data_IF_983127510025
#
_entry.id   IF_983127510025
#
_cell.length_a   1.000
_cell.length_b   1.000
_cell.length_c   1.000
_cell.angle_alpha   90.00
_cell.angle_beta   90.00
_cell.angle_gamma   90.00
#
_symmetry.space_group_name_H-M   'P 1'
#
loop_
_entity.id
_entity.type
_entity.pdbx_description
1 polymer ?
#
# COMPACT_ATOMS: atom_id res chain seq x y z
N UNK A 1 -7.44 -4.81 73.06
CA UNK A 1 -6.89 -4.75 71.98
C UNK A 1 -7.38 -5.63 70.97
N UNK A 2 -8.41 -5.33 70.83
CA UNK A 2 -9.24 -5.60 69.36
C UNK A 2 -10.18 -4.64 68.59
N UNK A 3 -9.89 -3.25 68.16
CA UNK A 3 -10.03 -2.72 67.36
C UNK A 3 -9.43 -2.49 66.51
N UNK A 4 -7.79 -2.31 66.54
CA UNK A 4 -6.71 -2.55 65.35
C UNK A 4 -7.16 -3.09 64.42
N UNK A 5 -7.43 -4.53 64.72
CA UNK A 5 -7.30 -5.18 63.32
C UNK A 5 -8.64 -5.47 62.90
N UNK A 6 -9.80 -4.84 62.73
CA UNK A 6 -10.78 -4.60 61.90
C UNK A 6 -10.85 -3.84 61.02
N UNK A 7 -9.87 -2.70 61.35
CA UNK A 7 -9.05 -1.23 60.62
C UNK A 7 -8.61 -1.77 59.23
N UNK A 8 -7.89 -2.87 59.82
CA UNK A 8 -6.96 -2.87 59.03
C UNK A 8 -7.30 -4.08 57.66
N UNK A 9 -8.16 -5.15 58.46
CA UNK A 9 -9.00 -6.53 57.58
C UNK A 9 -10.13 -5.41 56.73
N UNK A 10 -10.57 -4.36 56.80
CA UNK A 10 -11.74 -3.04 56.04
C UNK A 10 -10.71 -2.68 54.75
N UNK A 11 -9.31 -2.24 55.33
CA UNK A 11 -8.24 -1.15 54.56
C UNK A 11 -7.65 -2.52 53.23
N UNK A 12 -7.42 -3.17 53.69
CA UNK A 12 -7.20 -4.29 52.86
C UNK A 12 -8.22 -4.87 51.77
N UNK A 13 -9.42 -5.19 52.50
CA UNK A 13 -10.55 -5.37 51.17
C UNK A 13 -10.75 -4.29 50.34
N UNK A 14 -10.74 -2.96 50.73
CA UNK A 14 -10.87 -2.09 49.88
C UNK A 14 -9.69 -1.68 48.56
N UNK A 15 -8.63 -2.09 49.09
CA UNK A 15 -7.52 -2.28 47.81
C UNK A 15 -7.19 -3.71 47.30
N UNK A 16 -7.92 -4.46 47.53
CA UNK A 16 -8.34 -6.02 46.73
C UNK A 16 -9.30 -5.71 45.53
N UNK A 17 -10.27 -4.67 45.49
CA UNK A 17 -11.54 -4.83 44.39
C UNK A 17 -11.32 -3.84 43.13
N UNK A 18 -10.43 -3.26 43.23
CA UNK A 18 -10.50 -2.19 41.36
C UNK A 18 -9.08 -2.42 41.21
N UNK A 19 -8.74 -3.31 40.11
CA UNK A 19 -8.23 -3.27 39.26
C UNK A 19 -8.15 -2.27 38.58
N UNK A 20 -6.64 -1.10 38.17
CA UNK A 20 -7.02 0.11 37.91
C UNK A 20 -7.18 -0.46 35.59
N UNK A 21 -7.71 1.51 35.58
CA UNK A 21 -8.06 0.61 34.41
C UNK A 21 -7.04 0.25 33.55
N UNK A 22 -5.94 0.67 33.53
CA UNK A 22 -4.64 0.31 33.04
C UNK A 22 -4.80 -1.23 33.22
N UNK A 23 -4.73 -1.94 33.90
CA UNK A 23 -4.32 -2.95 34.44
C UNK A 23 -5.57 -4.00 33.47
N UNK A 24 -6.59 -3.47 33.42
CA UNK A 24 -8.00 -3.92 32.59
C UNK A 24 -7.33 -4.06 31.23
N UNK A 25 -7.62 -2.98 30.95
CA UNK A 25 -6.64 -2.35 29.31
C UNK A 25 -5.84 -3.66 28.81
N UNK A 26 -4.73 -3.88 29.93
CA UNK A 26 -3.98 -4.57 29.28
C UNK A 26 -4.29 -6.35 29.40
N UNK A 27 -5.09 -7.05 30.28
CA UNK A 27 -5.97 -8.22 30.06
C UNK A 27 -7.04 -8.12 28.94
N UNK A 28 -7.55 -7.39 28.71
CA UNK A 28 -8.46 -6.57 27.35
C UNK A 28 -7.13 -7.14 25.84
N UNK A 29 -6.23 -6.60 26.08
CA UNK A 29 -5.49 -6.31 25.21
C UNK A 29 -4.84 -7.41 24.85
N UNK A 30 -3.96 -8.21 25.99
CA UNK A 30 -3.75 -9.58 25.82
C UNK A 30 -4.49 -10.52 25.12
N UNK A 31 -5.92 -10.85 25.30
CA UNK A 31 -6.80 -11.08 25.02
C UNK A 31 -7.54 -10.81 23.51
N UNK A 32 -7.20 -9.23 22.97
CA UNK A 32 -7.35 -9.46 21.73
C UNK A 32 -6.27 -9.86 20.81
N UNK A 33 -4.98 -9.66 21.23
CA UNK A 33 -3.96 -9.98 20.54
C UNK A 33 -3.75 -11.84 20.02
N UNK A 34 -4.47 -12.77 21.08
CA UNK A 34 -4.23 -13.71 20.75
C UNK A 34 -5.31 -14.20 19.76
N UNK A 35 -6.75 -13.69 19.65
CA UNK A 35 -7.65 -13.82 18.72
C UNK A 35 -7.07 -13.52 17.85
N UNK A 36 -6.73 -11.74 17.06
CA UNK A 36 -6.24 -11.36 16.75
C UNK A 36 -5.77 -11.87 15.52
N UNK A 37 -4.65 -12.45 16.02
CA UNK A 37 -3.68 -13.25 14.82
C UNK A 37 -4.16 -14.45 14.63
N UNK A 38 -4.82 -14.87 14.96
CA UNK A 38 -5.31 -16.09 14.69
C UNK A 38 -6.30 -15.96 13.32
N UNK A 39 -7.56 -14.66 13.37
CA UNK A 39 -8.03 -14.34 12.34
C UNK A 39 -7.75 -13.81 11.72
N UNK A 40 -6.39 -12.73 11.34
CA UNK A 40 -6.08 -12.03 10.48
C UNK A 40 -4.90 -12.56 9.80
N UNK A 41 -4.52 -13.87 10.26
CA UNK A 41 -3.91 -14.91 9.61
C UNK A 41 -4.66 -15.86 8.44
N UNK A 42 -5.56 -16.32 8.54
CA UNK A 42 -6.43 -16.35 7.90
C UNK A 42 -7.24 -15.88 7.16
N UNK A 43 -7.29 -14.29 7.47
CA UNK A 43 -7.49 -13.53 6.32
C UNK A 43 -6.46 -13.08 5.41
N UNK A 44 -5.21 -12.97 6.07
CA UNK A 44 -4.11 -12.66 4.99
C UNK A 44 -4.00 -14.37 3.93
N UNK A 45 -4.06 -15.55 4.68
CA UNK A 45 -4.18 -16.49 3.95
C UNK A 45 -4.72 -16.78 2.98
N UNK A 46 -6.08 -16.03 3.43
CA UNK A 46 -7.44 -16.20 2.08
C UNK A 46 -6.90 -15.28 0.92
N UNK A 47 -6.67 -13.87 1.15
CA UNK A 47 -5.88 -12.75 0.53
C UNK A 47 -4.88 -13.01 -0.54
N UNK A 48 -3.60 -14.02 -0.29
CA UNK A 48 -2.87 -14.43 -0.69
C UNK A 48 -3.07 -15.66 -1.43
N UNK A 49 -4.34 -16.49 -1.64
CA UNK A 49 -4.71 -17.23 -2.32
C UNK A 49 -5.32 -17.02 -3.50
N UNK A 50 -6.35 -15.67 -3.29
CA UNK A 50 -6.67 -14.46 -4.38
C UNK A 50 -5.40 -14.12 -5.36
N UNK A 51 -4.54 -13.67 -4.85
CA UNK A 51 -3.68 -12.65 -5.52
C UNK A 51 -2.37 -14.04 -5.71
N UNK A 52 -2.73 -15.05 -5.72
CA UNK A 52 -1.73 -16.23 -6.08
C UNK A 52 -2.48 -16.91 -7.22
N UNK A 53 -4.06 -16.71 -7.03
CA UNK A 53 -4.91 -17.67 -8.20
C UNK A 53 -6.04 -16.82 -7.96
N UNK A 54 -6.49 -16.22 -9.15
CA UNK A 54 -7.80 -15.26 -9.39
C UNK A 54 -8.76 -15.91 -10.13
N UNK A 55 -9.97 -16.33 -8.97
CA UNK A 55 -11.26 -16.93 -9.43
C UNK A 55 -12.19 -16.66 -8.72
N UNK A 56 -13.58 -17.05 -8.97
CA UNK A 56 -14.66 -16.48 -8.23
C UNK A 56 -14.57 -17.22 -6.87
N UNK A 57 -14.33 -18.35 -7.15
CA UNK A 57 -14.15 -19.24 -5.52
C UNK A 57 -12.84 -18.20 -4.42
N UNK A 58 -12.02 -18.24 -4.95
CA UNK A 58 -10.80 -17.53 -4.12
C UNK A 58 -11.32 -16.12 -4.11
N UNK A 59 -11.90 -15.50 -5.15
CA UNK A 59 -12.64 -13.88 -4.46
C UNK A 59 -13.67 -13.58 -3.03
N UNK A 60 -14.57 -15.37 -3.32
CA UNK A 60 -15.81 -15.18 -2.20
C UNK A 60 -14.91 -15.79 -1.29
N UNK A 61 -14.01 -16.80 -0.65
CA UNK A 61 -13.23 -17.15 0.16
C UNK A 61 -12.28 -15.65 0.99
N UNK A 62 -11.84 -14.46 -0.18
CA UNK A 62 -11.31 -14.13 0.79
C UNK A 62 -11.93 -12.93 1.36
N UNK A 63 -13.30 -12.68 0.83
CA UNK A 63 -14.12 -11.76 0.97
C UNK A 63 -14.56 -12.23 2.48
N UNK A 64 -15.41 -13.23 2.82
CA UNK A 64 -15.52 -14.38 4.17
C UNK A 64 -14.69 -14.38 4.85
N UNK A 65 -13.42 -14.44 4.86
CA UNK A 65 -12.39 -14.34 5.43
C UNK A 65 -12.51 -12.77 5.87
N UNK A 66 -12.54 -12.00 5.05
CA UNK A 66 -12.15 -10.22 5.41
C UNK A 66 -13.49 -9.95 6.34
N UNK A 67 -14.14 -10.28 6.13
CA UNK A 67 -15.86 -10.69 6.75
C UNK A 67 -15.77 -10.26 8.09
N UNK A 68 -15.06 -12.12 8.31
CA UNK A 68 -15.45 -12.17 9.65
C UNK A 68 -14.04 -11.63 10.24
N UNK A 69 -12.54 -11.21 10.00
CA UNK A 69 -12.24 -10.32 10.26
C UNK A 69 -12.05 -8.83 11.21
N UNK A 70 -12.78 -8.07 9.88
CA UNK A 70 -14.04 -7.02 10.49
C UNK A 70 -14.48 -7.00 10.96
N UNK A 71 -15.09 -7.55 11.11
CA UNK A 71 -16.73 -7.96 12.45
C UNK A 71 -16.18 -8.14 14.13
N UNK A 72 -14.97 -9.42 13.64
CA UNK A 72 -14.16 -8.69 15.20
C UNK A 72 -13.54 -8.07 15.18
N UNK A 73 -12.79 -7.20 14.74
CA UNK A 73 -12.40 -5.85 14.76
C UNK A 73 -13.01 -4.92 15.34
N UNK A 74 -14.40 -4.70 14.64
CA UNK A 74 -15.42 -3.78 14.97
C UNK A 74 -15.64 -3.96 16.69
N UNK A 75 -16.38 -5.47 16.82
CA UNK A 75 -16.77 -5.42 18.11
C UNK A 75 -15.37 -5.11 19.35
N UNK A 76 -14.22 -5.39 18.94
CA UNK A 76 -13.08 -5.01 19.55
C UNK A 76 -12.93 -3.98 19.86
N UNK A 77 -12.95 -2.92 18.19
CA UNK A 77 -12.64 -1.41 18.72
C UNK A 77 -14.19 -0.80 19.34
N UNK A 78 -15.41 -1.16 19.75
CA UNK A 78 -16.58 -0.87 20.05
C UNK A 78 -16.27 -1.02 22.05
N UNK A 79 -15.64 -2.31 22.19
CA UNK A 79 -15.00 -2.60 23.27
C UNK A 79 -13.69 -1.78 24.24
N UNK A 80 -12.80 -1.21 22.94
CA UNK A 80 -11.92 -0.95 22.94
C UNK A 80 -12.12 0.79 23.63
N UNK A 81 -13.15 1.08 23.07
CA UNK A 81 -13.71 2.76 23.82
C UNK A 81 -14.25 2.94 24.99
N UNK A 82 -14.60 1.90 25.42
CA UNK A 82 -14.39 1.29 27.28
C UNK A 82 -13.67 2.27 28.18
N UNK A 83 -12.05 2.29 27.74
CA UNK A 83 -11.02 2.94 28.02
C UNK A 83 -10.68 4.01 28.06
N UNK A 84 -11.02 5.04 29.00
CA UNK A 84 -10.35 6.77 28.87
C UNK A 84 -8.99 6.46 28.52
N UNK A 85 -8.33 6.78 26.95
CA UNK A 85 -7.14 7.05 26.60
C UNK A 85 -6.16 7.87 27.88
N UNK A 86 -6.84 9.32 28.67
CA UNK A 86 -6.34 9.99 29.40
C UNK A 86 -5.72 9.00 31.38
N UNK A 87 -6.47 7.85 31.30
CA UNK A 87 -6.26 7.23 32.81
C UNK A 87 -4.84 6.08 31.79
N UNK A 88 -4.62 6.10 31.21
CA UNK A 88 -3.54 5.09 30.94
C UNK A 88 -2.61 5.85 30.72
N UNK A 89 -1.23 5.21 31.55
CA UNK A 89 0.37 5.75 31.87
C UNK A 89 1.00 5.41 31.01
N UNK A 90 0.90 4.21 30.57
CA UNK A 90 1.76 3.40 29.93
C UNK A 90 1.47 3.39 28.27
N UNK A 91 2.65 4.15 27.56
CA UNK A 91 2.52 4.54 25.88
C UNK A 91 2.56 3.46 25.14
N UNK A 92 3.12 2.25 25.56
CA UNK A 92 2.75 1.24 24.57
C UNK A 92 0.76 0.77 24.47
N UNK A 93 0.46 0.78 25.80
CA UNK A 93 -0.41 0.32 25.95
C UNK A 93 -1.91 1.40 25.22
N UNK A 94 -1.71 2.40 25.74
CA UNK A 94 -1.96 4.08 25.35
C UNK A 94 -2.20 3.78 23.79
N UNK A 95 -0.58 3.62 23.13
CA UNK A 95 -1.12 3.29 21.41
C UNK A 95 -1.84 2.16 20.91
N UNK A 96 -1.79 1.17 21.55
CA UNK A 96 -2.62 -0.16 20.83
C UNK A 96 -4.11 0.97 21.39
N UNK A 97 -4.80 1.02 22.22
CA UNK A 97 -5.87 1.22 21.97
C UNK A 97 -6.46 2.18 21.52
N UNK A 98 -5.43 3.31 21.41
CA UNK A 98 -5.34 4.59 20.28
C UNK A 98 -5.75 3.95 18.78
N UNK A 99 -5.39 2.46 18.64
CA UNK A 99 -5.47 1.83 17.03
C UNK A 99 -6.28 2.07 17.16
N UNK A 100 -6.84 0.65 18.03
CA UNK A 100 -8.24 -0.18 18.34
C UNK A 100 -9.51 0.88 18.39
N UNK A 101 -9.30 2.10 19.09
CA UNK A 101 -10.85 3.19 19.37
C UNK A 101 -10.96 3.53 17.64
N UNK A 102 -9.91 3.40 16.89
CA UNK A 102 -10.35 4.04 15.52
C UNK A 102 -11.17 3.13 15.07
N UNK A 103 -12.47 3.50 14.63
CA UNK A 103 -13.37 2.85 13.56
C UNK A 103 -13.27 2.52 12.85
N UNK A 104 -12.69 3.40 11.98
CA UNK A 104 -11.96 3.31 10.45
C UNK A 104 -13.48 2.82 9.92
N UNK A 105 -14.09 1.56 9.04
CA UNK A 105 -15.44 1.87 8.47
C UNK A 105 -16.67 1.40 8.73
N UNK A 106 -15.90 0.91 10.22
CA UNK A 106 -17.38 0.68 10.92
C UNK A 106 -18.27 1.71 11.48
N UNK A 107 -17.93 3.42 11.17
CA UNK A 107 -18.74 4.41 11.58
C UNK A 107 -19.68 4.54 10.44
N UNK A 108 -19.12 4.15 9.17
CA UNK A 108 -20.98 4.16 7.99
C UNK A 108 -21.84 2.72 8.15
N UNK A 109 -22.97 3.53 8.00
CA UNK A 109 -24.10 2.30 8.12
C UNK A 109 -23.63 0.94 7.27
N UNK A 110 -24.68 0.31 7.46
CA UNK A 110 -24.49 -1.40 6.70
C UNK A 110 -24.23 -1.13 5.08
N UNK A 111 -25.35 -0.18 4.58
CA UNK A 111 -25.50 -0.17 3.41
C UNK A 111 -24.17 0.47 2.64
N UNK A 112 -24.11 1.67 3.72
CA UNK A 112 -22.77 2.29 3.30
C UNK A 112 -21.29 1.66 2.85
N UNK A 113 -21.23 0.92 3.88
CA UNK A 113 -20.52 -0.09 4.15
C UNK A 113 -19.96 -1.20 3.21
N UNK A 114 -21.49 -1.71 2.87
CA UNK A 114 -21.44 -2.45 1.66
C UNK A 114 -21.37 -1.80 0.08
N UNK A 115 -21.98 -0.71 -0.15
CA UNK A 115 -21.73 0.35 -1.61
C UNK A 115 -20.38 0.41 -1.45
N UNK A 116 -19.03 1.15 -0.06
CA UNK A 116 -17.96 1.73 -0.56
C UNK A 116 -17.33 0.15 -0.39
N UNK A 117 -17.76 -0.90 -0.44
CA UNK A 117 -17.03 -2.20 -0.32
C UNK A 117 -17.00 -2.44 -2.22
N UNK A 118 -18.12 -2.79 -2.06
CA UNK A 118 -18.58 -3.05 -3.87
C UNK A 118 -17.70 -1.65 -4.81
N UNK A 119 -18.12 -0.64 -4.46
CA UNK A 119 -16.96 0.42 -5.74
C UNK A 119 -15.89 0.13 -5.60
N UNK A 120 -15.31 -0.07 -4.53
CA UNK A 120 -13.37 -0.70 -4.27
C UNK A 120 -13.19 -1.43 -5.10
N UNK A 121 -14.14 -3.03 -5.04
CA UNK A 121 -13.89 -4.03 -6.04
C UNK A 121 -14.22 -3.65 -7.05
N UNK A 122 -15.26 -2.68 -7.69
CA UNK A 122 -15.34 -2.69 -8.89
C UNK A 122 -14.20 -2.10 -9.99
N UNK A 123 -13.72 -0.81 -8.88
CA UNK A 123 -12.64 -0.18 -9.43
C UNK A 123 -11.34 -1.01 -9.71
N UNK A 124 -10.94 -1.76 -8.64
CA UNK A 124 -9.89 -2.88 -8.53
C UNK A 124 -10.25 -4.03 -9.67
N UNK A 125 -11.64 -4.52 -10.26
CA UNK A 125 -11.79 -5.28 -11.17
C UNK A 125 -11.63 -4.40 -12.49
N UNK A 126 -12.04 -3.54 -12.55
CA UNK A 126 -11.64 -2.57 -13.88
C UNK A 126 -10.77 -2.28 -14.52
N UNK A 127 -9.63 -1.76 -13.07
CA UNK A 127 -8.48 -1.49 -13.47
C UNK A 127 -7.60 -2.88 -13.48
N UNK A 128 -7.64 -3.81 -13.24
CA UNK A 128 -6.86 -4.95 -13.24
C UNK A 128 -7.07 -5.66 -14.90
N UNK A 129 -8.25 -5.74 -15.12
CA UNK A 129 -8.86 -6.50 -16.64
C UNK A 129 -9.52 -5.67 -17.45
N UNK A 130 -9.64 -3.91 -17.11
CA UNK A 130 -9.95 -3.09 -18.41
C UNK A 130 -8.37 -3.73 -19.49
N UNK A 131 -8.87 -3.58 -20.88
CA UNK A 131 -8.15 -3.60 -21.89
C UNK A 131 -8.70 -2.71 -23.03
N UNK A 132 -7.86 -2.21 -24.08
CA UNK A 132 -7.56 -1.45 -25.00
C UNK A 132 -7.23 -2.03 -26.17
N UNK A 133 -8.22 -2.19 -27.03
CA UNK A 133 -7.68 -2.67 -28.38
C UNK A 133 -7.19 -1.73 -29.56
N UNK A 134 -6.62 -2.28 -30.28
CA UNK A 134 -5.68 -1.68 -31.63
C UNK A 134 -6.66 -1.00 -32.30
N UNK A 135 -7.24 0.33 -32.82
CA UNK A 135 -8.19 0.98 -33.70
C UNK A 135 -8.09 0.22 -35.26
N UNK A 136 -6.87 -0.06 -35.83
CA UNK A 136 -6.35 -0.83 -36.88
C UNK A 136 -6.97 -2.39 -36.71
N UNK A 137 -6.54 -2.73 -35.91
CA UNK A 137 -7.27 -4.41 -35.89
C UNK A 137 -7.63 -4.63 -34.29
N UNK A 138 -8.89 -4.47 -34.49
CA UNK A 138 -10.22 -4.53 -32.70
C UNK A 138 -10.27 -6.20 -32.26
N UNK A 139 -9.41 -7.14 -33.25
CA UNK A 139 -9.05 -8.31 -32.22
C UNK A 139 -7.95 -8.45 -31.72
N UNK A 140 -7.04 -7.33 -31.57
CA UNK A 140 -5.59 -7.06 -31.09
C UNK A 140 -6.26 -6.45 -29.63
N UNK A 141 -5.92 -6.80 -28.51
CA UNK A 141 -6.61 -5.94 -27.22
C UNK A 141 -5.68 -6.63 -25.96
N UNK A 142 -4.57 -5.88 -25.54
CA UNK A 142 -4.00 -5.64 -24.07
C UNK A 142 -4.80 -5.05 -23.28
N UNK A 143 -4.30 -5.79 -21.88
CA UNK A 143 -4.47 -5.47 -20.58
C UNK A 143 -3.54 -4.44 -20.45
N UNK A 144 -3.61 -3.52 -19.27
CA UNK A 144 -2.43 -2.85 -18.45
C UNK A 144 -1.48 -3.48 -18.73
N UNK A 145 -0.47 -4.74 -18.29
CA UNK A 145 0.51 -5.15 -18.26
C UNK A 145 1.05 -5.24 -20.12
N UNK A 146 0.27 -5.60 -20.64
CA UNK A 146 0.58 -5.17 -22.82
C UNK A 146 0.88 -4.15 -22.86
N UNK A 147 0.06 -2.86 -22.16
CA UNK A 147 -0.07 -1.51 -22.71
C UNK A 147 1.29 -0.73 -22.14
N UNK A 148 2.16 -1.42 -20.78
CA UNK A 148 3.15 -1.33 -19.76
C UNK A 148 4.66 -1.72 -20.59
N UNK A 149 4.54 -2.48 -21.66
CA UNK A 149 4.99 -3.18 -22.31
C UNK A 149 5.61 -2.54 -23.52
N UNK A 150 4.62 -1.34 -24.37
CA UNK A 150 4.47 -0.77 -25.19
C UNK A 150 4.96 0.65 -24.81
N UNK A 151 4.80 1.48 -23.32
CA UNK A 151 5.22 2.44 -22.79
C UNK A 151 6.47 2.60 -22.44
N UNK A 152 6.83 1.24 -22.54
CA UNK A 152 8.70 1.05 -22.13
C UNK A 152 9.45 0.80 -22.77
N UNK A 153 8.95 0.21 -24.20
CA UNK A 153 9.94 0.26 -24.96
C UNK A 153 9.42 1.27 -26.01
N UNK A 154 8.41 1.58 -26.65
CA UNK A 154 7.90 1.96 -27.79
C UNK A 154 8.67 3.70 -28.02
N UNK A 155 9.58 3.58 -29.20
CA UNK A 155 9.78 5.08 -29.52
C UNK A 155 9.02 5.73 -30.43
N UNK A 156 7.94 5.11 -30.97
CA UNK A 156 6.75 5.71 -31.76
C UNK A 156 6.01 6.92 -31.58
N UNK A 157 5.57 7.81 -31.65
CA UNK A 157 4.82 9.08 -30.67
C UNK A 157 3.37 8.66 -30.72
N UNK A 158 2.80 7.97 -32.21
CA UNK A 158 1.54 7.65 -32.17
C UNK A 158 1.35 6.40 -31.35
N UNK A 159 2.21 5.69 -31.48
CA UNK A 159 1.96 4.12 -30.58
C UNK A 159 1.59 4.78 -29.43
N UNK A 160 2.77 5.60 -29.08
CA UNK A 160 2.39 5.69 -26.96
C UNK A 160 1.25 6.51 -27.22
N UNK A 161 0.98 7.29 -27.72
CA UNK A 161 -0.54 8.49 -27.89
C UNK A 161 -1.92 7.85 -27.83
N UNK A 162 -1.37 6.31 -28.11
CA UNK A 162 -2.89 6.12 -28.83
C UNK A 162 -3.16 4.96 -27.68
N UNK A 163 -1.94 4.47 -26.93
CA UNK A 163 -1.96 3.38 -25.48
C UNK A 163 -2.23 4.62 -24.76
N UNK A 164 -1.59 5.81 -24.25
CA UNK A 164 -1.38 6.55 -23.35
C UNK A 164 -3.03 7.48 -23.38
N UNK A 165 -4.06 7.38 -24.24
CA UNK A 165 -5.08 7.96 -24.44
C UNK A 165 -6.23 7.16 -24.26
N UNK A 166 -6.07 5.60 -25.25
CA UNK A 166 -6.63 4.73 -24.69
C UNK A 166 -6.48 4.32 -23.79
N UNK A 167 -5.86 3.72 -22.53
CA UNK A 167 -6.29 3.58 -21.27
C UNK A 167 -7.18 4.24 -20.34
N UNK A 168 -6.83 5.52 -20.25
CA UNK A 168 -7.68 6.83 -19.71
C UNK A 168 -9.23 6.96 -20.66
N UNK A 169 -9.25 6.76 -21.87
CA UNK A 169 -10.71 7.09 -22.44
C UNK A 169 -11.46 5.66 -21.66
N UNK A 170 -11.00 4.68 -22.44
CA UNK A 170 -11.48 3.87 -21.99
C UNK A 170 -11.90 2.95 -20.56
N UNK A 171 -10.65 2.72 -20.18
CA UNK A 171 -10.98 2.22 -18.22
C UNK A 171 -10.92 3.79 -17.07
N UNK A 172 -10.29 4.83 -17.75
CA UNK A 172 -10.59 5.73 -17.30
C UNK A 172 -11.98 6.91 -16.70
N UNK A 173 -12.45 6.48 -18.17
CA UNK A 173 -13.79 7.08 -17.77
C UNK A 173 -15.00 6.24 -16.97
N UNK A 174 -14.32 4.64 -17.14
CA UNK A 174 -15.58 4.18 -16.08
C UNK A 174 -15.52 4.16 -14.36
N UNK A 175 -14.01 4.56 -14.61
CA UNK A 175 -13.67 5.05 -13.05
C UNK A 175 -14.20 6.31 -12.40
N UNK A 176 -14.34 7.17 -13.18
CA UNK A 176 -14.46 8.29 -13.10
C UNK A 176 -15.80 8.75 -11.90
N UNK A 177 -16.99 7.74 -12.20
CA UNK A 177 -18.64 7.99 -11.59
C UNK A 177 -18.21 7.24 -10.33
N UNK A 178 -17.62 6.29 -10.21
CA UNK A 178 -16.78 5.49 -9.15
C UNK A 178 -16.34 6.41 -8.50
N UNK A 179 -15.24 6.59 -8.54
CA UNK A 179 -14.61 8.08 -7.85
C UNK A 179 -15.07 8.89 -6.95
N UNK A 180 -15.95 9.85 -7.65
CA UNK A 180 -17.10 10.64 -7.06
C UNK A 180 -17.20 10.19 -5.72
N UNK A 181 -18.65 9.28 -6.29
CA UNK A 181 -19.13 8.21 -5.25
C UNK A 181 -18.15 7.86 -3.91
N UNK A 182 -16.95 6.97 -4.31
CA UNK A 182 -15.86 6.51 -2.95
C UNK A 182 -15.30 7.67 -2.05
N UNK A 183 -14.88 9.38 -2.89
CA UNK A 183 -14.51 10.42 -2.34
C UNK A 183 -15.87 10.47 -1.34
N UNK A 184 -16.99 11.03 -1.57
CA UNK A 184 -18.09 11.04 -0.87
C UNK A 184 -18.12 10.27 0.56
N UNK A 185 -17.86 8.62 0.33
CA UNK A 185 -18.44 7.85 1.39
C UNK A 185 -17.05 7.76 2.11
N UNK A 186 -15.57 8.34 1.33
CA UNK A 186 -14.74 8.21 2.16
C UNK A 186 -14.79 9.03 3.26
N UNK A 187 -14.86 10.21 2.79
CA UNK A 187 -14.82 11.70 3.57
C UNK A 187 -15.87 11.18 4.69
N UNK A 188 -17.02 10.96 4.64
CA UNK A 188 -18.11 10.70 5.63
C UNK A 188 -17.61 9.80 6.40
N UNK A 189 -16.89 9.03 6.20
CA UNK A 189 -15.97 7.65 7.34
C UNK A 189 -15.40 8.75 7.80
N UNK A 190 -13.95 9.70 6.88
CA UNK A 190 -13.19 9.93 7.88
C UNK A 190 -13.81 10.81 9.01
N UNK A 191 -14.68 11.72 9.21
CA UNK A 191 -15.38 12.71 9.64
C UNK A 191 -16.17 12.37 10.65
N UNK A 192 -16.89 10.76 10.73
CA UNK A 192 -17.56 10.03 11.54
C UNK A 192 -16.39 9.44 12.40
N UNK A 193 -14.86 9.61 12.23
CA UNK A 193 -13.46 9.53 13.00
C UNK A 193 -13.05 10.64 13.70
N UNK A 194 -13.49 11.92 13.65
CA UNK A 194 -12.96 12.96 14.15
C UNK A 194 -12.17 13.77 13.02
N UNK A 195 -11.88 13.34 12.21
CA UNK A 195 -10.79 13.76 11.15
C UNK A 195 -11.39 14.83 9.94
N UNK A 196 -10.74 15.51 9.58
CA UNK A 196 -11.11 16.88 8.67
C UNK A 196 -11.92 16.32 7.57
N UNK A 197 -11.43 15.22 6.91
CA UNK A 197 -11.04 14.83 5.46
C UNK A 197 -10.45 13.48 5.42
N UNK A 198 -10.73 12.59 4.43
CA UNK A 198 -9.64 11.43 4.31
C UNK A 198 -8.34 11.67 4.07
N UNK A 199 -7.86 12.95 3.25
CA UNK A 199 -6.59 13.05 3.74
C UNK A 199 -6.10 13.38 4.58
N UNK A 200 -6.61 13.80 5.58
CA UNK A 200 -6.48 14.10 7.16
C UNK A 200 -6.34 12.95 8.17
N UNK A 201 -7.17 11.62 7.67
CA UNK A 201 -7.15 10.61 8.16
C UNK A 201 -5.72 9.37 7.60
N UNK A 202 -5.65 10.11 6.17
CA UNK A 202 -4.03 9.65 5.95
C UNK A 202 -2.90 10.06 6.49
N UNK A 203 -2.83 11.36 6.88
CA UNK A 203 -1.93 12.04 7.30
C UNK A 203 -1.71 11.74 8.77
N UNK A 204 -2.50 11.44 9.62
CA UNK A 204 -3.05 10.86 11.07
C UNK A 204 -1.73 9.50 10.82
N UNK A 205 -1.10 8.67 9.94
CA UNK A 205 -0.14 7.62 9.96
C UNK A 205 1.13 8.10 10.82
N UNK A 206 1.51 9.33 10.74
CA UNK A 206 2.50 9.99 10.97
C UNK A 206 2.79 11.32 12.11
N UNK A 207 1.27 11.27 12.82
CA UNK A 207 1.02 11.35 13.75
C UNK A 207 1.48 10.97 15.26
N UNK A 208 2.37 11.74 16.05
CA UNK A 208 3.19 11.22 16.86
C UNK A 208 2.81 12.32 18.30
N UNK A 209 2.35 11.71 19.67
CA UNK A 209 2.22 11.97 20.51
C UNK A 209 3.62 12.07 21.83
N UNK A 210 4.29 12.58 21.16
CA UNK A 210 6.01 12.19 21.32
C UNK A 210 5.95 13.41 23.15
N UNK A 211 6.31 12.72 23.95
CA UNK A 211 7.46 13.40 24.85
C UNK A 211 9.05 14.47 24.31
N UNK A 212 9.37 15.07 25.10
CA UNK A 212 10.77 15.88 24.94
C UNK A 212 10.99 16.27 23.25
N UNK A 213 9.88 16.96 22.31
CA UNK A 213 10.23 17.80 21.41
C UNK A 213 9.96 16.52 19.95
N UNK A 214 9.26 15.25 20.25
CA UNK A 214 8.79 14.11 19.28
C UNK A 214 7.33 14.13 18.53
N UNK A 215 6.67 15.40 19.52
CA UNK A 215 5.41 15.66 18.77
C UNK A 215 5.40 15.88 17.26
N UNK A 216 4.43 15.54 16.29
CA UNK A 216 4.32 15.48 14.97
C UNK A 216 2.74 15.36 14.52
N UNK A 217 2.36 16.79 14.24
CA UNK A 217 0.76 16.97 13.65
C UNK A 217 0.50 16.98 12.39
N UNK A 218 -0.72 16.00 12.02
CA UNK A 218 -0.76 15.71 10.37
C UNK A 218 -0.59 17.32 9.75
N UNK A 219 -0.95 18.25 10.04
CA UNK A 219 -0.49 19.46 9.24
C UNK A 219 1.04 19.80 9.31
N UNK A 220 1.67 18.90 10.00
CA UNK A 220 3.26 19.78 9.76
C UNK A 220 3.53 18.46 8.80
N UNK A 221 3.40 17.77 8.46
CA UNK A 221 3.43 16.91 7.19
C UNK A 221 3.84 17.39 5.32
N UNK A 222 1.96 18.40 5.77
CA UNK A 222 1.48 19.23 4.41
C UNK A 222 2.84 20.37 4.54
N UNK A 223 3.49 20.83 5.15
CA UNK A 223 4.17 21.66 5.46
C UNK A 223 5.54 21.27 5.05
N UNK A 224 6.12 20.43 5.69
CA UNK A 224 7.72 20.00 5.25
C UNK A 224 7.92 19.43 4.19
N UNK A 225 6.83 18.86 3.85
CA UNK A 225 6.55 18.20 1.89
C UNK A 225 6.37 19.19 0.78
N UNK A 226 6.01 20.21 1.17
CA UNK A 226 6.19 21.57 0.62
C UNK A 226 7.52 22.17 0.89
N UNK A 227 7.94 22.17 1.27
CA UNK A 227 9.63 22.54 1.93
C UNK A 227 10.04 21.70 1.11
N UNK A 228 10.26 20.96 1.62
CA UNK A 228 11.23 19.68 0.61
C UNK A 228 11.36 19.79 -0.70
N UNK A 229 9.95 19.56 -1.56
CA UNK A 229 9.83 20.15 -2.57
C UNK A 229 10.24 21.48 -3.45
N UNK A 230 10.34 22.40 -2.38
CA UNK A 230 11.00 23.61 -2.70
C UNK A 230 12.58 23.52 -3.05
N UNK A 231 12.87 23.11 -1.92
CA UNK A 231 14.41 22.36 -2.10
C UNK A 231 14.97 21.39 -3.35
N UNK A 232 14.20 20.58 -3.53
CA UNK A 232 14.45 19.75 -4.86
C UNK A 232 14.13 20.23 -6.11
N UNK A 233 13.03 21.49 -6.19
CA UNK A 233 12.68 22.53 -7.54
C UNK A 233 13.62 22.73 -8.40
N UNK A 234 14.77 23.05 -7.64
CA UNK A 234 16.05 23.98 -9.01
C UNK A 234 16.64 22.21 -9.47
N UNK A 235 17.21 21.59 -8.60
CA UNK A 235 17.67 20.34 -9.28
C UNK A 235 16.71 19.35 -10.08
N UNK A 236 15.31 19.30 -9.78
CA UNK A 236 14.50 18.96 -11.04
C UNK A 236 14.42 19.66 -12.34
N UNK A 237 14.56 21.06 -12.10
CA UNK A 237 13.90 21.76 -13.29
C UNK A 237 15.49 21.44 -14.24
N UNK A 238 16.48 21.81 -13.89
CA UNK A 238 17.89 20.99 -14.27
C UNK A 238 17.66 20.07 -14.99
N UNK A 239 17.13 19.06 -14.54
CA UNK A 239 16.72 17.30 -14.83
C UNK A 239 15.45 17.09 -16.22
N UNK A 240 14.11 18.05 -15.58
CA UNK A 240 13.82 18.28 -16.62
C UNK A 240 14.20 18.96 -18.06
N UNK A 241 14.67 20.21 -18.03
CA UNK A 241 15.15 21.04 -19.29
C UNK A 241 16.65 20.22 -19.80
N UNK A 242 16.89 19.44 -19.08
CA UNK A 242 18.24 18.64 -20.15
C UNK A 242 17.38 17.28 -20.51
N UNK A 243 16.35 16.39 -19.90
CA UNK A 243 15.88 15.56 -21.05
C UNK A 243 15.13 16.45 -21.80
N UNK A 244 14.34 17.34 -21.87
CA UNK A 244 13.54 17.97 -22.60
C UNK A 244 14.18 18.01 -23.80
N UNK A 245 15.64 18.66 -23.84
CA UNK A 245 16.48 19.01 -25.27
C UNK A 245 16.84 17.43 -25.82
N UNK A 246 17.10 16.13 -24.92
CA UNK A 246 17.32 14.99 -25.63
C UNK A 246 16.23 14.41 -26.31
N UNK A 247 15.17 14.62 -25.65
CA UNK A 247 13.61 14.05 -26.20
C UNK A 247 13.40 14.89 -27.79
N UNK A 248 13.42 15.89 -27.71
CA UNK A 248 13.18 16.84 -28.85
C UNK A 248 14.34 16.39 -29.69
N UNK A 249 15.28 15.96 -29.85
CA UNK A 249 15.86 14.93 -30.70
C UNK A 249 15.38 13.64 -31.15
N UNK A 250 15.00 12.93 -30.11
CA UNK A 250 13.83 11.73 -30.51
C UNK A 250 12.89 11.99 -30.97
N UNK A 251 12.59 13.12 -30.82
CA UNK A 251 11.18 13.49 -31.14
C UNK A 251 10.60 15.03 -32.03
N UNK A 252 11.18 15.13 -32.78
CA UNK A 252 11.66 16.58 -33.84
C UNK A 252 9.73 17.08 -33.73
N UNK A 253 9.97 17.83 -33.53
CA UNK A 253 8.34 18.94 -33.94
C UNK A 253 7.60 18.29 -33.08
N UNK A 254 7.55 17.42 -32.24
CA UNK A 254 6.96 17.31 -31.45
C UNK A 254 6.80 17.75 -30.05
N UNK A 255 7.87 18.57 -29.72
CA UNK A 255 8.18 18.97 -28.20
C UNK A 255 9.05 20.48 -28.42
N UNK A 256 7.96 21.26 -27.39
CA UNK A 256 8.54 22.74 -27.49
C UNK A 256 9.74 22.79 -26.95
N UNK A 257 10.90 23.67 -27.06
CA UNK A 257 12.05 23.90 -26.28
C UNK A 257 11.41 24.76 -25.00
N UNK A 258 10.59 25.13 -24.32
CA UNK A 258 10.27 26.03 -23.39
C UNK A 258 8.85 25.62 -22.86
N UNK A 259 8.31 24.72 -23.38
CA UNK A 259 7.27 24.04 -22.89
C UNK A 259 7.09 22.58 -21.90
N UNK A 260 6.30 22.62 -21.71
CA UNK A 260 6.23 21.18 -20.71
C UNK A 260 6.59 19.15 -21.43
N UNK A 261 6.61 18.51 -20.61
CA UNK A 261 6.61 17.06 -21.56
C UNK A 261 5.28 16.85 -21.77
N UNK A 262 5.28 16.23 -22.76
CA UNK A 262 3.89 15.28 -23.74
C UNK A 262 4.21 14.21 -22.38
N UNK A 263 2.82 13.85 -21.62
CA UNK A 263 2.73 12.70 -20.44
C UNK A 263 3.38 11.87 -21.52
N UNK A 264 2.66 11.15 -22.59
CA UNK A 264 3.02 9.94 -22.82
C UNK A 264 3.95 9.62 -23.60
N UNK A 265 5.50 10.30 -23.24
CA UNK A 265 6.68 10.59 -23.71
C UNK A 265 7.52 10.21 -22.59
N UNK A 266 6.88 9.59 -21.06
CA UNK A 266 7.60 9.73 -20.02
C UNK A 266 8.12 8.71 -19.45
N UNK A 267 8.32 7.19 -20.17
CA UNK A 267 9.14 6.18 -19.96
C UNK A 267 7.71 4.95 -19.31
N UNK A 268 6.54 5.57 -18.87
CA UNK A 268 5.96 4.58 -18.89
C UNK A 268 4.32 4.69 -18.84
N UNK A 269 3.19 4.50 -18.15
CA UNK A 269 1.75 4.77 -18.72
C UNK A 269 1.42 6.17 -17.77
N UNK A 270 2.08 6.62 -16.51
CA UNK A 270 1.85 7.86 -16.06
C UNK A 270 2.99 8.56 -16.16
N UNK A 271 4.25 8.46 -16.35
CA UNK A 271 5.48 9.16 -15.99
C UNK A 271 5.60 9.56 -14.81
N UNK A 272 5.59 8.02 -14.15
CA UNK A 272 6.06 7.98 -12.92
C UNK A 272 7.57 7.61 -12.09
N UNK A 273 7.83 7.28 -13.50
CA UNK A 273 9.95 7.18 -13.23
C UNK A 273 10.43 7.33 -14.51
N UNK A 274 11.04 7.91 -14.97
CA UNK A 274 11.90 8.48 -16.34
C UNK A 274 12.95 7.71 -16.32
N UNK A 275 13.07 6.35 -15.94
CA UNK A 275 14.07 5.36 -15.52
C UNK A 275 14.27 4.99 -17.44
N UNK A 276 12.87 4.68 -17.99
CA UNK A 276 12.75 4.27 -19.12
C UNK A 276 13.51 5.03 -20.12
N UNK A 277 13.78 6.24 -20.13
CA UNK A 277 14.23 7.39 -20.89
C UNK A 277 15.85 7.21 -20.99
N UNK A 278 16.47 6.49 -20.62
CA UNK A 278 18.05 6.38 -20.19
C UNK A 278 18.64 6.53 -21.27
N UNK A 279 18.11 5.99 -22.32
CA UNK A 279 18.70 5.43 -23.49
C UNK A 279 18.62 5.98 -24.21
N UNK A 280 17.94 7.44 -24.24
CA UNK A 280 17.46 8.32 -24.61
C UNK A 280 18.23 9.43 -24.74
N UNK A 281 18.75 9.65 -23.11
CA UNK A 281 18.80 10.41 -22.39
C UNK A 281 20.36 10.81 -21.76
N UNK A 282 21.07 9.06 -22.05
CA UNK A 282 22.18 9.19 -21.53
C UNK A 282 23.30 10.33 -21.82
N UNK A 283 24.31 10.75 -20.94
CA UNK A 283 25.05 11.59 -21.30
C UNK A 283 26.06 11.07 -22.15
N UNK A 284 27.10 10.28 -21.99
CA UNK A 284 27.80 9.37 -22.78
C UNK A 284 27.80 8.03 -23.51
N UNK A 285 26.95 8.02 -24.74
CA UNK A 285 26.84 7.19 -25.36
C UNK A 285 28.02 5.83 -25.29
N UNK A 286 29.32 6.51 -25.43
CA UNK A 286 29.90 5.43 -26.13
C UNK A 286 30.91 4.83 -24.61
N UNK A 287 30.55 5.45 -23.60
CA UNK A 287 30.28 4.95 -21.96
C UNK A 287 29.92 3.15 -21.64
N UNK A 288 30.19 2.32 -21.66
CA UNK A 288 29.23 1.42 -21.51
C UNK A 288 28.86 1.88 -20.07
N UNK A 289 27.50 1.87 -20.09
CA UNK A 289 26.35 1.15 -18.80
C UNK A 289 26.70 0.68 -18.22
N UNK A 290 26.08 0.66 -16.79
CA UNK A 290 26.46 -0.19 -15.80
C UNK A 290 24.96 -0.86 -15.84
N UNK A 291 24.56 -1.41 -16.89
CA UNK A 291 23.31 -2.37 -17.11
C UNK A 291 23.41 -3.96 -16.94
N UNK A 292 23.30 -4.58 -15.87
CA UNK A 292 23.89 -6.32 -15.95
C UNK A 292 22.99 -7.06 -16.43
N UNK A 293 21.35 -6.84 -17.11
CA UNK A 293 20.65 -7.26 -17.86
C UNK A 293 21.11 -8.67 -18.21
N UNK A 294 21.86 -7.74 -19.75
CA UNK A 294 22.81 -9.25 -20.69
C UNK A 294 23.47 -9.77 -19.66
N UNK A 295 24.69 -9.48 -18.97
CA UNK A 295 25.71 -10.16 -18.11
C UNK A 295 24.42 -11.37 -17.25
N UNK A 296 23.56 -10.99 -16.96
CA UNK A 296 22.68 -12.07 -15.96
C UNK A 296 22.01 -12.62 -16.48
N UNK A 297 21.76 -12.47 -18.21
CA UNK A 297 21.14 -13.28 -18.95
C UNK A 297 21.98 -14.09 -19.53
N UNK A 298 23.59 -13.59 -19.96
CA UNK A 298 24.58 -14.69 -20.48
C UNK A 298 24.73 -15.65 -19.16
N UNK A 299 24.74 -15.48 -17.85
CA UNK A 299 25.30 -16.12 -17.00
C UNK A 299 23.79 -17.05 -16.22
N UNK A 300 23.13 -17.06 -17.20
CA UNK A 300 21.84 -17.76 -16.72
C UNK A 300 21.02 -17.75 -15.76
N UNK A 301 21.23 -16.46 -15.32
CA UNK A 301 20.52 -16.14 -13.87
C UNK A 301 18.83 -16.48 -13.82
N UNK A 302 18.54 -17.01 -12.77
CA UNK A 302 16.89 -17.18 -12.37
C UNK A 302 16.36 -16.59 -11.50
N UNK A 303 15.11 -16.43 -10.89
CA UNK A 303 14.72 -15.42 -10.18
C UNK A 303 15.16 -16.07 -8.80
N UNK A 304 15.19 -17.53 -8.40
CA UNK A 304 15.96 -17.99 -7.17
C UNK A 304 17.06 -17.43 -6.68
N UNK A 305 18.00 -17.50 -8.03
CA UNK A 305 19.70 -16.83 -8.06
C UNK A 305 19.23 -15.34 -7.27
N UNK A 306 18.84 -14.47 -8.26
CA UNK A 306 18.68 -12.80 -7.64
C UNK A 306 18.39 -13.17 -6.28
N UNK A 307 17.22 -13.66 -6.04
CA UNK A 307 16.63 -13.85 -4.54
C UNK A 307 17.93 -13.94 -3.30
N UNK A 308 18.79 -15.15 -3.94
CA UNK A 308 19.42 -15.84 -2.94
C UNK A 308 20.55 -14.50 -2.99
N UNK A 309 20.73 -13.95 -4.06
CA UNK A 309 22.26 -12.49 -4.15
C UNK A 309 21.57 -12.13 -2.95
N UNK A 310 19.68 -11.21 -3.00
CA UNK A 310 19.79 -10.39 -2.06
C UNK A 310 19.65 -11.10 -0.80
N UNK A 311 19.30 -12.31 -0.46
CA UNK A 311 19.20 -12.85 0.84
C UNK A 311 20.76 -12.76 1.50
N UNK A 312 22.14 -13.13 0.59
CA UNK A 312 23.28 -13.13 1.09
C UNK A 312 24.08 -11.61 1.63
N UNK A 313 23.30 -10.25 0.58
CA UNK A 313 23.63 -8.96 0.61
C UNK A 313 23.29 -8.89 2.00
N UNK A 314 21.87 -9.39 2.93
CA UNK A 314 21.64 -8.80 4.29
C UNK A 314 22.19 -9.61 5.23
N UNK A 315 22.53 -10.83 4.93
CA UNK A 315 23.29 -12.28 5.78
C UNK A 315 24.86 -10.89 6.06
N UNK A 316 25.19 -10.77 4.87
CA UNK A 316 26.53 -9.42 5.04
C UNK A 316 27.11 -8.22 5.89
N UNK A 317 25.43 -8.00 6.24
CA UNK A 317 25.41 -6.59 7.40
C UNK A 317 24.84 -7.01 8.52
N UNK A 318 24.50 -8.69 8.68
CA UNK A 318 24.40 -9.13 9.82
C UNK A 318 22.84 -9.22 10.62
N UNK A 319 21.77 -9.38 8.86
CA UNK A 319 20.93 -10.15 9.60
C UNK A 319 20.06 -11.36 9.02
N UNK A 320 19.12 -11.60 9.64
CA UNK A 320 18.99 -13.20 9.20
C UNK A 320 18.72 -13.78 7.84
N UNK A 321 18.76 -14.71 7.45
CA UNK A 321 18.17 -15.40 6.74
C UNK A 321 16.73 -15.44 6.52
N UNK A 322 16.56 -15.61 5.02
CA UNK A 322 15.09 -15.71 5.37
C UNK A 322 14.58 -17.41 5.76
N UNK A 323 13.59 -17.41 6.01
CA UNK A 323 12.72 -18.85 6.37
C UNK A 323 12.70 -19.76 5.33
N UNK A 324 12.64 -21.23 6.32
CA UNK A 324 12.03 -21.90 5.20
C UNK A 324 10.60 -21.72 4.25
N UNK A 325 9.85 -20.98 5.11
CA UNK A 325 8.73 -20.91 4.79
C UNK A 325 8.12 -19.95 3.84
N UNK A 326 9.48 -18.50 3.77
CA UNK A 326 9.69 -17.85 2.51
C UNK A 326 9.53 -18.27 1.16
N UNK A 327 10.73 -19.73 1.26
CA UNK A 327 11.14 -19.98 0.44
C UNK A 327 10.00 -21.49 -0.45
N UNK A 328 9.21 -22.03 0.32
CA UNK A 328 8.46 -22.90 0.06
C UNK A 328 7.28 -22.22 -0.23
N UNK A 329 6.93 -20.93 -0.03
CA UNK A 329 5.69 -20.55 0.01
C UNK A 329 5.60 -19.45 -1.26
N UNK A 330 6.67 -18.44 -1.54
CA UNK A 330 6.63 -17.18 -2.12
C UNK A 330 6.35 -17.40 -3.75
N UNK A 331 5.99 -16.95 -4.33
CA UNK A 331 5.34 -16.86 -5.81
C UNK A 331 6.55 -15.67 -6.44
N UNK A 332 7.96 -16.15 -6.42
CA UNK A 332 9.26 -15.70 -7.51
C UNK A 332 9.17 -15.63 -8.82
N UNK A 333 8.41 -15.91 -9.24
CA UNK A 333 7.74 -16.21 -10.75
C UNK A 333 6.11 -16.55 -11.13
N UNK A 334 5.49 -16.18 -12.67
CA UNK A 334 4.68 -16.30 -13.00
C UNK A 334 4.58 -17.42 -13.20
N UNK A 335 3.33 -17.82 -12.80
CA UNK A 335 3.29 -19.72 -12.93
C UNK A 335 2.70 -19.99 -14.25
N UNK A 336 3.50 -21.11 -15.15
CA UNK A 336 3.02 -21.58 -16.08
C UNK A 336 2.17 -22.05 -16.59
N UNK A 337 1.01 -22.48 -15.62
CA UNK A 337 0.25 -23.49 -15.97
C UNK A 337 -1.40 -22.54 -16.01
N UNK A 338 -1.66 -21.69 -16.41
CA UNK A 338 -2.44 -20.54 -16.85
C UNK A 338 -3.47 -20.21 -15.75
N UNK A 339 -2.95 -20.20 -14.66
CA UNK A 339 -3.55 -19.26 -13.91
C UNK A 339 -3.48 -18.08 -13.48
N UNK A 340 -4.19 -16.90 -13.42
CA UNK A 340 -4.27 -15.54 -13.20
C UNK A 340 -3.59 -15.24 -11.95
N UNK A 341 -2.56 -13.85 -11.80
CA UNK A 341 -1.84 -13.63 -10.72
C UNK A 341 -2.16 -11.90 -10.52
N UNK A 342 -1.63 -11.76 -9.50
CA UNK A 342 -1.44 -9.98 -9.30
C UNK A 342 -0.25 -9.78 -9.31
N UNK A 343 0.52 -9.49 -10.67
CA UNK A 343 2.28 -9.37 -10.97
C UNK A 343 2.89 -8.44 -10.04
N UNK A 344 2.09 -7.35 -9.71
CA UNK A 344 2.54 -6.37 -8.37
C UNK A 344 3.47 -6.67 -7.44
N UNK A 345 5.01 -6.07 -7.70
CA UNK A 345 5.53 -6.59 -6.82
C UNK A 345 4.99 -6.25 -5.03
N UNK A 346 4.77 -7.27 -4.24
CA UNK A 346 4.51 -6.80 -2.95
C UNK A 346 5.66 -7.80 -1.78
N UNK A 347 5.48 -7.31 -0.96
CA UNK A 347 5.90 -8.02 0.35
C UNK A 347 4.76 -8.58 1.22
N UNK A 348 4.79 -9.48 1.82
CA UNK A 348 3.74 -9.91 2.18
C UNK A 348 4.06 -10.52 4.27
N UNK A 349 3.95 -9.94 5.21
CA UNK A 349 3.66 -10.60 6.31
C UNK A 349 2.27 -11.02 6.64
N UNK A 350 1.92 -12.47 6.80
CA UNK A 350 0.93 -12.90 7.15
C UNK A 350 0.24 -12.98 8.40
N UNK A 351 1.27 -12.64 9.29
CA UNK A 351 1.45 -13.13 10.91
C UNK A 351 2.17 -14.41 11.02
N UNK A 352 2.25 -14.90 12.40
CA UNK A 352 2.56 -16.03 12.51
C UNK A 352 4.07 -16.91 12.55
N UNK A 353 4.72 -15.91 11.81
CA UNK A 353 5.97 -16.26 11.26
C UNK A 353 6.16 -16.63 9.61
N UNK A 354 4.86 -16.29 8.89
CA UNK A 354 4.95 -16.63 7.89
C UNK A 354 5.19 -15.46 7.16
N UNK A 355 6.23 -15.08 6.25
CA UNK A 355 6.71 -14.46 5.51
C UNK A 355 6.96 -14.65 3.81
N UNK A 356 6.58 -13.58 2.82
CA UNK A 356 6.30 -13.93 1.29
C UNK A 356 6.57 -12.85 0.89
N UNK A 357 6.47 -13.29 -0.89
CA UNK A 357 6.90 -12.45 -1.64
C UNK A 357 6.01 -12.90 -3.29
#
# INVERSE_FOLDING_TARGET
>A
MSGSSWLLLSLVAVAAAQSSTEEKAKIFLDNFNSKAEDLSHESALASWDYNTNITDENVQKMNEADSKWSAFYEQQSKLAQTYPLQEIQNPTIKRQLQVLQQNGSSVLSPDKSKQLNTILTKMSTIYSTGKVCNPNNPQECFTLAGLEDIMEKSKDYNQRLWVWEGWRSEVGKQLRPLYEEYVDLKNEMARGNNYEDYGDYWRGDYETEGKDGYSYSRHQLIEDVERIFLEIKPLYEHLHAYVRAKLMNAYPSRISPTGYLPAHLLGDMWGRFWTNLYDLTVPFEQKPNIDVTGAMVEQSWDAEKIFKEAEKFYISVGLPSMTPGFWNNSMLTEPGDGRKVVCHPTAWDLGKGDFRI
#
